data_IF_682825651917
#
_entry.id   IF_682825651917
#
_cell.length_a   1.000
_cell.length_b   1.000
_cell.length_c   1.000
_cell.angle_alpha   90.00
_cell.angle_beta   90.00
_cell.angle_gamma   90.00
#
_symmetry.space_group_name_H-M   'P 1'
#
loop_
_entity.id
_entity.type
_entity.pdbx_description
1 polymer ?
#
# COMPACT_ATOMS: atom_id res chain seq x y z
N UNK A 1 56.34 9.57 -20.89
CA UNK A 1 55.60 8.23 -20.71
C UNK A 1 55.23 8.31 -19.35
N UNK A 2 54.07 8.06 -19.57
CA UNK A 2 52.91 7.74 -18.20
C UNK A 2 52.33 8.97 -17.21
N UNK A 3 50.79 8.88 -16.84
CA UNK A 3 49.60 7.88 -17.12
C UNK A 3 48.83 9.25 -16.79
N UNK A 4 47.79 8.89 -17.81
CA UNK A 4 45.96 9.35 -17.96
C UNK A 4 45.63 8.75 -16.12
N UNK A 5 45.00 9.49 -15.17
CA UNK A 5 43.94 8.66 -14.74
C UNK A 5 43.03 10.01 -14.80
N UNK A 6 41.84 9.33 -15.75
CA UNK A 6 40.66 9.81 -15.68
C UNK A 6 39.76 9.55 -14.44
N UNK A 7 39.45 10.83 -14.14
CA UNK A 7 38.67 10.97 -12.28
C UNK A 7 37.23 10.66 -13.16
N UNK A 8 36.50 9.59 -13.21
CA UNK A 8 35.67 9.25 -13.10
C UNK A 8 34.65 9.66 -11.84
N UNK A 9 34.59 10.67 -12.11
CA UNK A 9 32.85 11.62 -11.09
C UNK A 9 31.16 9.90 -11.07
N UNK A 10 31.23 9.26 -10.35
CA UNK A 10 30.28 8.36 -10.18
C UNK A 10 29.13 9.07 -9.84
N UNK A 11 28.14 10.08 -10.65
CA UNK A 11 27.10 10.74 -10.73
C UNK A 11 26.29 9.74 -9.95
N UNK A 12 25.81 9.55 -8.99
CA UNK A 12 24.72 8.41 -8.15
C UNK A 12 23.47 9.26 -8.79
N UNK A 13 23.14 8.86 -9.44
CA UNK A 13 21.70 9.34 -9.95
C UNK A 13 20.26 8.25 -10.31
N UNK A 14 20.37 7.52 -9.27
CA UNK A 14 18.95 6.65 -9.21
C UNK A 14 18.42 7.53 -8.51
N UNK A 15 17.41 8.33 -8.90
CA UNK A 15 16.57 8.94 -7.88
C UNK A 15 15.65 7.80 -7.73
N UNK A 16 15.21 7.55 -6.67
CA UNK A 16 14.09 6.73 -5.75
C UNK A 16 12.63 6.81 -6.08
N UNK A 17 12.23 6.69 -7.42
CA UNK A 17 10.91 7.25 -7.94
C UNK A 17 9.85 6.89 -6.86
N UNK A 18 10.29 5.36 -6.26
CA UNK A 18 9.29 4.53 -5.57
C UNK A 18 8.93 5.11 -4.14
N UNK A 19 9.45 6.56 -4.09
CA UNK A 19 9.28 7.22 -2.68
C UNK A 19 8.19 8.12 -2.56
N UNK A 20 8.11 8.67 -3.69
CA UNK A 20 7.13 9.57 -4.07
C UNK A 20 5.88 9.58 -4.04
N UNK A 21 5.17 9.03 -4.52
CA UNK A 21 3.72 8.47 -4.54
C UNK A 21 3.01 8.27 -3.33
N UNK A 22 3.72 8.18 -2.16
CA UNK A 22 3.07 7.67 -0.66
C UNK A 22 2.92 8.68 0.11
N UNK A 23 3.50 9.62 0.01
CA UNK A 23 3.05 11.13 0.58
C UNK A 23 1.94 11.85 0.14
N UNK A 24 1.22 11.73 -0.88
CA UNK A 24 0.58 12.61 -1.54
C UNK A 24 -0.92 11.81 -2.55
N UNK A 25 -0.95 11.19 -3.13
CA UNK A 25 -1.80 10.27 -3.56
C UNK A 25 -3.05 10.37 -3.06
N UNK A 26 -2.86 9.25 -1.25
CA UNK A 26 -4.13 8.98 -1.02
C UNK A 26 -5.08 9.93 -1.06
N UNK A 27 -4.93 10.98 -0.92
CA UNK A 27 -5.53 11.99 0.23
C UNK A 27 -6.74 12.56 -1.15
N UNK A 28 -6.41 12.30 -2.53
CA UNK A 28 -7.27 12.78 -3.26
C UNK A 28 -7.67 11.10 -4.85
N UNK A 29 -7.31 10.55 -4.14
CA UNK A 29 -7.98 8.87 -5.09
C UNK A 29 -10.22 8.77 -4.78
N UNK A 30 -10.19 9.42 -6.27
CA UNK A 30 -11.42 9.11 -6.36
C UNK A 30 -11.99 7.79 -5.76
N UNK A 31 -13.35 7.77 -5.06
CA UNK A 31 -14.06 7.24 -4.65
C UNK A 31 -13.15 6.52 -3.36
N UNK A 32 -12.06 6.93 -2.82
CA UNK A 32 -11.85 6.39 -0.98
C UNK A 32 -13.08 7.13 -0.26
N UNK A 33 -13.10 6.12 0.91
CA UNK A 33 -14.29 6.25 1.75
C UNK A 33 -13.73 6.53 2.77
N UNK A 34 -13.57 7.77 3.65
CA UNK A 34 -12.94 8.41 5.05
C UNK A 34 -14.22 8.04 5.89
N UNK A 35 -14.24 7.17 7.29
CA UNK A 35 -15.00 7.04 8.34
C UNK A 35 -14.15 7.18 9.48
N UNK A 36 -14.42 7.91 10.35
CA UNK A 36 -14.53 7.93 11.93
C UNK A 36 -13.92 6.40 12.68
N UNK A 37 -13.05 6.36 13.33
CA UNK A 37 -12.75 4.77 13.48
C UNK A 37 -13.37 4.36 15.09
N UNK A 38 -14.57 5.48 15.50
CA UNK A 38 -15.41 5.80 16.91
C UNK A 38 -15.36 4.47 17.33
N UNK A 39 -15.49 2.96 17.72
CA UNK A 39 -15.94 2.05 18.13
C UNK A 39 -16.50 1.00 17.25
N UNK A 40 -15.75 1.45 15.77
CA UNK A 40 -16.21 0.49 14.69
C UNK A 40 -15.20 -0.35 14.87
N UNK A 41 -15.48 -1.70 13.41
CA UNK A 41 -14.24 -2.93 13.36
C UNK A 41 -13.69 -2.15 12.62
N UNK A 42 -12.87 -2.57 12.50
CA UNK A 42 -11.12 -1.46 11.61
C UNK A 42 -10.61 -2.87 11.01
N UNK A 43 -11.17 -2.84 9.42
CA UNK A 43 -10.93 -4.18 8.44
C UNK A 43 -9.69 -3.48 7.66
N UNK A 44 -8.49 -4.27 7.90
CA UNK A 44 -7.12 -4.02 6.58
C UNK A 44 -7.55 -4.74 5.69
N UNK A 45 -8.13 -4.30 4.05
CA UNK A 45 -8.38 -4.95 3.17
C UNK A 45 -7.23 -4.86 2.56
N UNK A 46 -6.52 -5.95 1.97
CA UNK A 46 -5.88 -6.27 0.70
C UNK A 46 -5.55 -7.04 -0.18
N UNK A 47 -5.49 -6.73 -1.12
CA UNK A 47 -4.75 -7.57 -2.25
C UNK A 47 -3.32 -7.83 -2.14
N UNK A 48 -2.76 -9.03 -1.85
CA UNK A 48 -0.97 -8.93 -1.32
C UNK A 48 -0.44 -8.72 -2.42
N UNK A 49 -0.20 -7.64 -3.00
CA UNK A 49 0.37 -7.36 -3.84
C UNK A 49 0.38 -5.88 -4.28
N UNK A 50 1.23 -5.41 -5.33
CA UNK A 50 1.03 -3.79 -5.85
C UNK A 50 -0.25 -2.70 -5.90
N UNK A 51 -0.03 -2.14 -4.71
CA UNK A 51 -1.44 -0.68 -5.30
C UNK A 51 -1.90 -1.19 -6.53
N UNK A 52 -1.21 -0.89 -7.90
CA UNK A 52 -1.78 -0.75 -9.57
C UNK A 52 -2.30 -2.21 -9.69
N UNK A 53 -1.93 -3.31 -9.34
CA UNK A 53 -2.49 -4.89 -9.15
C UNK A 53 -4.05 -4.73 -8.60
N UNK A 54 -3.57 -3.98 -7.40
CA UNK A 54 -5.10 -4.14 -6.44
C UNK A 54 -6.00 -3.32 -6.64
N UNK A 55 -5.89 -2.52 -7.33
CA UNK A 55 -6.73 -1.17 -7.78
C UNK A 55 -7.11 -1.38 -9.27
N UNK A 56 -6.82 -2.85 -9.79
CA UNK A 56 -7.11 -3.12 -10.89
C UNK A 56 -8.38 -4.43 -10.86
N UNK A 57 -8.64 -4.85 -9.22
CA UNK A 57 -9.32 -5.90 -8.94
C UNK A 57 -10.64 -5.56 -8.71
N UNK A 58 -11.41 -5.82 -9.37
CA UNK A 58 -13.36 -5.71 -9.09
C UNK A 58 -13.37 -6.15 -7.80
N UNK A 59 -13.02 -7.22 -7.74
CA UNK A 59 -13.28 -8.02 -5.97
C UNK A 59 -12.76 -7.14 -4.89
N UNK A 60 -11.36 -6.61 -5.21
CA UNK A 60 -10.93 -5.61 -3.69
C UNK A 60 -11.83 -4.18 -3.89
N UNK A 61 -12.27 -3.75 -5.39
CA UNK A 61 -13.55 -2.70 -5.23
C UNK A 61 -14.72 -2.72 -3.92
N UNK A 62 -15.57 -3.92 -4.87
CA UNK A 62 -16.70 -4.68 -4.71
C UNK A 62 -16.70 -5.15 -2.97
N UNK A 63 -15.33 -5.66 -2.22
CA UNK A 63 -15.22 -5.62 -0.61
C UNK A 63 -15.55 -4.28 -0.13
N UNK A 64 -14.17 -3.60 -0.55
CA UNK A 64 -14.33 -2.29 0.25
C UNK A 64 -15.26 -0.94 0.47
N UNK A 65 -16.02 -1.15 -0.81
CA UNK A 65 -17.58 -0.68 -0.81
C UNK A 65 -18.37 -1.42 -0.30
N UNK A 66 -18.29 -2.63 0.11
CA UNK A 66 -19.39 -3.06 0.72
C UNK A 66 -19.06 -3.33 2.38
N UNK A 67 -18.20 -3.63 2.96
CA UNK A 67 -17.99 -3.20 4.51
C UNK A 67 -17.76 -1.57 4.68
N UNK A 68 -17.63 -0.55 3.41
CA UNK A 68 -18.03 0.63 3.99
C UNK A 68 -19.03 1.19 3.74
N UNK A 69 -19.83 0.31 3.25
CA UNK A 69 -21.67 0.32 3.55
C UNK A 69 -22.17 -0.18 5.19
N UNK A 70 -21.61 -0.80 5.80
CA UNK A 70 -21.68 -1.47 7.28
C UNK A 70 -20.95 0.22 7.89
N UNK A 71 -22.54 0.83 8.46
CA UNK A 71 -22.47 1.72 9.65
C UNK A 71 -21.74 1.45 10.69
N UNK A 72 -20.87 0.16 11.15
CA UNK A 72 -20.26 -0.49 12.58
C UNK A 72 -18.68 -0.73 11.71
N UNK A 73 -18.32 -0.67 10.92
CA UNK A 73 -17.28 -0.78 10.13
C UNK A 73 -16.51 0.17 9.48
N UNK A 74 -15.34 0.17 9.67
CA UNK A 74 -14.26 0.98 9.10
C UNK A 74 -13.15 0.07 8.15
N UNK A 75 -12.74 -0.04 7.17
CA UNK A 75 -12.29 -0.49 6.07
C UNK A 75 -11.66 0.51 5.31
N UNK A 76 -10.02 0.03 5.39
CA UNK A 76 -9.25 0.59 4.57
C UNK A 76 -8.43 -0.33 3.99
N UNK A 77 -7.87 0.22 2.80
CA UNK A 77 -6.79 -0.56 1.91
C UNK A 77 -5.58 -0.72 2.37
N UNK A 78 -4.71 -1.80 2.32
CA UNK A 78 -3.19 -1.57 2.50
C UNK A 78 -2.77 -2.41 1.63
N UNK A 79 -1.96 -2.09 0.75
CA UNK A 79 -0.99 -2.11 -0.36
C UNK A 79 0.53 -2.63 -0.47
N UNK A 80 1.32 -3.90 -0.93
CA UNK A 80 2.56 -4.17 -0.60
C UNK A 80 3.28 -4.20 -1.60
N UNK A 81 4.58 -3.57 -1.23
CA UNK A 81 5.22 -3.15 -2.39
C UNK A 81 7.01 -4.34 -1.56
N UNK A 82 7.25 -4.85 -3.21
CA UNK A 82 8.34 -5.86 -3.28
C UNK A 82 9.45 -4.93 -2.32
N UNK A 83 9.95 -5.34 -1.63
CA UNK A 83 10.99 -5.30 0.02
C UNK A 83 9.92 -4.01 0.87
N UNK A 84 9.48 -4.20 1.03
CA UNK A 84 8.92 -2.98 2.32
C UNK A 84 9.44 -3.89 3.61
N UNK A 85 8.49 -4.98 3.70
CA UNK A 85 9.36 -5.33 5.07
C UNK A 85 10.84 -5.28 5.47
N UNK A 86 12.02 -5.01 4.15
CA UNK A 86 13.19 -4.93 4.96
C UNK A 86 14.01 -3.69 5.29
N UNK A 87 12.49 -2.47 4.70
CA UNK A 87 12.80 -1.38 5.14
C UNK A 87 12.45 -0.73 6.81
N UNK A 88 12.00 -1.41 7.62
CA UNK A 88 11.77 -1.50 8.98
C UNK A 88 10.44 -0.82 9.24
N UNK A 89 10.04 0.00 8.02
CA UNK A 89 8.96 0.98 8.03
C UNK A 89 7.95 0.02 7.86
N UNK A 90 6.89 0.37 9.19
CA UNK A 90 5.19 0.00 9.30
C UNK A 90 4.88 0.14 7.60
N UNK A 91 3.69 -0.91 7.96
CA UNK A 91 2.87 -0.99 6.35
C UNK A 91 1.69 0.03 7.02
N UNK A 92 1.51 0.79 5.88
CA UNK A 92 0.33 2.04 5.95
C UNK A 92 -0.99 1.47 5.81
N UNK A 93 -2.17 1.80 6.22
CA UNK A 93 -3.29 2.18 4.98
C UNK A 93 -2.85 3.01 4.00
N UNK A 94 -3.61 2.85 3.33
CA UNK A 94 -4.00 4.11 1.93
C UNK A 94 -4.92 5.55 2.42
N UNK A 95 -5.89 5.28 3.27
CA UNK A 95 -7.00 6.26 3.84
C UNK A 95 -5.82 7.29 4.53
N UNK A 96 -6.06 6.46 5.77
CA UNK A 96 -5.69 7.33 7.22
C UNK A 96 -3.95 7.19 7.41
N UNK A 97 -2.87 6.26 6.35
CA UNK A 97 -1.79 6.16 6.94
C UNK A 97 -1.96 5.63 8.62
N UNK A 98 -2.68 5.04 8.58
CA UNK A 98 -2.94 4.14 10.20
C UNK A 98 -2.10 2.41 9.65
N UNK A 99 -0.79 2.27 11.16
CA UNK A 99 -0.53 1.05 11.06
C UNK A 99 -1.21 0.42 10.82
N UNK A 100 -0.87 -1.14 9.91
CA UNK A 100 -1.41 -2.20 9.91
C UNK A 100 -1.85 -3.27 11.21
N UNK A 101 -0.96 -2.62 12.19
CA UNK A 101 -0.82 -3.01 13.71
C UNK A 101 -1.91 -3.43 14.17
N UNK A 102 -2.75 -2.11 14.04
CA UNK A 102 -4.14 -1.06 14.83
C UNK A 102 -5.35 -1.39 14.24
N UNK A 103 -4.80 -2.45 13.19
CA UNK A 103 -6.66 -3.37 12.48
C UNK A 103 -7.01 -4.24 13.18
N UNK A 104 -8.35 -4.76 13.68
CA UNK A 104 -8.94 -5.63 14.22
C UNK A 104 -8.56 -6.60 13.51
N UNK A 105 -9.05 -6.96 11.97
CA UNK A 105 -9.20 -7.65 11.07
C UNK A 105 -8.62 -7.51 9.88
N UNK A 106 -7.81 -8.67 9.43
CA UNK A 106 -7.39 -8.44 7.83
C UNK A 106 -8.53 -9.69 7.33
N UNK A 107 -8.52 -8.84 6.03
CA UNK A 107 -9.27 -9.39 4.71
C UNK A 107 -8.21 -9.35 3.55
N UNK A 108 -8.43 -10.40 3.23
CA UNK A 108 -7.32 -11.22 1.81
C UNK A 108 -8.52 -11.08 0.57
N UNK A 109 -7.95 -10.46 -0.48
CA UNK A 109 -8.50 -11.03 -2.07
C UNK A 109 -7.42 -11.48 -2.16
N UNK A 110 -7.21 -12.96 -3.13
CA UNK A 110 -6.11 -13.95 -3.48
C UNK A 110 -7.14 -14.21 -4.99
N UNK A 111 -6.77 -13.83 -5.95
CA UNK A 111 -7.20 -13.96 -7.46
C UNK A 111 -6.20 -15.17 -8.09
N UNK A 112 -5.06 -14.92 -7.87
CA UNK A 112 -4.01 -16.05 -8.70
C UNK A 112 -3.05 -16.57 -7.45
N UNK A 113 -2.82 -17.86 -8.29
CA UNK A 113 -2.02 -18.22 -7.22
C UNK A 113 -0.79 -17.46 -6.61
N UNK A 114 -0.08 -16.84 -7.46
CA UNK A 114 1.02 -15.94 -6.99
C UNK A 114 0.48 -14.89 -5.33
N UNK A 115 -0.51 -14.66 -5.45
CA UNK A 115 -0.68 -13.64 -4.77
C UNK A 115 -0.88 -14.61 -3.44
N UNK A 116 -0.51 -16.00 -3.22
CA UNK A 116 -0.64 -16.51 -1.79
C UNK A 116 0.81 -16.43 -1.25
N UNK A 117 1.70 -16.42 -1.97
CA UNK A 117 3.22 -15.97 -1.73
C UNK A 117 3.82 -14.47 -0.89
N UNK A 118 2.93 -13.81 -1.09
CA UNK A 118 2.93 -12.28 -0.08
C UNK A 118 2.15 -12.48 0.93
N UNK A 119 1.59 -13.41 1.47
CA UNK A 119 0.75 -13.12 2.78
C UNK A 119 1.62 -13.64 3.98
#
# INVERSE_FOLDING_TARGET
>A
MARHQHRLTRQNGSKNVAGEWRTGAARHEMGAVYKDWGGRLRVALTMPNTYFVGMSSLALQLLYRRFNAEEDVVCERIFWEKGAAQTGKPLLSLESETAAADFDVWAFTISWEMDYFNV
#
